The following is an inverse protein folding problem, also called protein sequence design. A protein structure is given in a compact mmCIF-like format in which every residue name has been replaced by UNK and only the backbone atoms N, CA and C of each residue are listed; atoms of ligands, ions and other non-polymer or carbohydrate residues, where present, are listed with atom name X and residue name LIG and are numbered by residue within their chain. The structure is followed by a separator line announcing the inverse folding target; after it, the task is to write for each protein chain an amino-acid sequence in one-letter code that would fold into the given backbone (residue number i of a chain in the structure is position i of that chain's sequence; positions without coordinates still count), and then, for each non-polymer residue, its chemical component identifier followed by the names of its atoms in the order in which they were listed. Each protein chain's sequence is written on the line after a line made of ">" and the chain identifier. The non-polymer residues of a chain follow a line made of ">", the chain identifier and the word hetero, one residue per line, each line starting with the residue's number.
data_IF_788911188143
#
_entry.id   IF_788911188143
#
_cell.length_a   1.000
_cell.length_b   1.000
_cell.length_c   1.000
_cell.angle_alpha   90.00
_cell.angle_beta   90.00
_cell.angle_gamma   90.00
#
_symmetry.space_group_name_H-M   'P 1'
#
loop_
_entity.id
_entity.type
_entity.pdbx_description
1 polymer ?
#
# COMPACT_ATOMS: atom_id res chain seq x y z
N UNK A 1 -14.62 -2.95 -47.37
CA UNK A 1 -14.05 -4.41 -47.21
C UNK A 1 -14.84 -5.28 -46.36
N UNK A 2 -14.48 -6.44 -46.90
CA UNK A 2 -15.38 -7.58 -45.91
C UNK A 2 -15.11 -7.54 -44.27
N UNK A 3 -16.35 -7.63 -44.35
CA UNK A 3 -15.91 -7.16 -42.38
C UNK A 3 -15.88 -8.84 -41.67
N UNK A 4 -16.21 -10.06 -42.21
CA UNK A 4 -15.64 -11.11 -41.85
C UNK A 4 -14.02 -11.71 -41.86
N UNK A 5 -13.63 -10.90 -42.84
CA UNK A 5 -12.17 -11.17 -42.91
C UNK A 5 -11.75 -9.86 -41.72
N UNK A 6 -12.00 -9.00 -41.79
CA UNK A 6 -11.92 -7.80 -40.47
C UNK A 6 -12.20 -8.45 -39.22
N UNK A 7 -13.05 -9.63 -38.76
CA UNK A 7 -12.80 -10.14 -37.52
C UNK A 7 -12.13 -11.35 -37.48
N UNK A 8 -11.81 -11.30 -38.67
CA UNK A 8 -10.75 -12.83 -38.26
C UNK A 8 -9.59 -12.56 -38.48
N UNK A 9 -8.89 -11.02 -38.94
CA UNK A 9 -7.51 -10.46 -38.19
C UNK A 9 -7.56 -10.08 -37.12
N UNK A 10 -8.49 -9.21 -36.45
CA UNK A 10 -8.49 -8.73 -35.27
C UNK A 10 -8.60 -9.93 -34.21
N UNK A 11 -9.09 -11.24 -34.49
CA UNK A 11 -8.98 -12.36 -33.57
C UNK A 11 -7.68 -12.91 -33.81
N UNK A 12 -6.71 -12.80 -34.83
CA UNK A 12 -5.27 -13.48 -35.17
C UNK A 12 -4.36 -11.82 -34.63
N UNK A 13 -4.93 -10.83 -34.16
CA UNK A 13 -4.22 -10.08 -33.48
C UNK A 13 -3.94 -10.21 -32.02
N UNK A 14 -5.46 -10.68 -31.42
CA UNK A 14 -5.74 -10.66 -30.53
C UNK A 14 -4.81 -11.91 -29.71
N UNK A 15 -4.82 -13.04 -30.80
CA UNK A 15 -3.57 -14.37 -30.19
C UNK A 15 -2.54 -14.67 -30.37
N UNK A 16 -1.76 -13.59 -31.41
CA UNK A 16 -0.07 -12.95 -31.11
C UNK A 16 -0.45 -12.51 -29.65
N UNK A 17 -0.87 -11.23 -29.56
CA UNK A 17 -0.63 -10.77 -28.65
C UNK A 17 -0.90 -11.31 -27.39
N UNK A 18 -1.60 -12.26 -27.14
CA UNK A 18 -1.66 -13.42 -25.79
C UNK A 18 -0.51 -14.08 -25.61
N UNK A 19 -0.22 -14.68 -26.83
CA UNK A 19 1.08 -15.60 -27.18
C UNK A 19 2.57 -14.56 -27.16
N UNK A 20 2.30 -13.57 -26.91
CA UNK A 20 3.74 -12.72 -26.92
C UNK A 20 4.86 -12.91 -28.00
N UNK A 21 3.85 -13.51 -29.15
CA UNK A 21 4.73 -13.85 -30.49
C UNK A 21 5.29 -11.97 -31.12
N UNK A 22 4.49 -10.99 -31.08
CA UNK A 22 4.57 -9.93 -31.28
C UNK A 22 4.58 -8.77 -29.80
N UNK A 23 5.54 -7.64 -30.40
CA UNK A 23 6.10 -7.06 -28.86
C UNK A 23 4.40 -6.04 -28.91
N UNK A 24 3.67 -5.60 -27.88
CA UNK A 24 2.18 -5.37 -27.43
C UNK A 24 1.84 -3.50 -28.10
N UNK A 25 2.81 -2.98 -28.26
CA UNK A 25 2.98 -2.03 -29.15
C UNK A 25 2.46 -2.19 -30.67
N UNK A 26 3.24 -3.05 -31.24
CA UNK A 26 2.57 -3.70 -32.74
C UNK A 26 1.62 -4.36 -32.60
N UNK A 27 0.61 -5.03 -31.59
CA UNK A 27 0.18 -5.46 -31.92
C UNK A 27 -1.11 -4.11 -31.36
N UNK A 28 -1.09 -3.49 -30.72
CA UNK A 28 -1.89 -2.32 -30.35
C UNK A 28 -2.45 -1.35 -31.29
N UNK A 29 -1.21 -1.33 -32.41
CA UNK A 29 -1.02 -0.61 -33.28
C UNK A 29 -2.08 -1.09 -34.45
N UNK A 30 -1.86 -1.97 -35.00
CA UNK A 30 -2.91 -2.96 -35.81
C UNK A 30 -4.35 -3.18 -35.59
N UNK A 31 -4.73 -3.26 -34.40
CA UNK A 31 -5.65 -3.44 -33.36
C UNK A 31 -6.30 -2.28 -33.65
N UNK A 32 -5.55 -0.77 -32.92
CA UNK A 32 -6.23 0.26 -33.77
C UNK A 32 -6.60 0.66 -34.97
N UNK A 33 -5.64 -0.11 -36.01
CA UNK A 33 -6.16 0.28 -37.42
C UNK A 33 -6.95 -0.34 -37.50
N UNK A 34 -7.01 -1.62 -37.67
CA UNK A 34 -8.66 -2.70 -38.01
C UNK A 34 -9.89 -2.80 -37.54
N UNK A 35 -9.66 -1.84 -36.26
CA UNK A 35 -10.92 -1.88 -35.52
C UNK A 35 -11.60 -0.82 -35.37
N UNK A 36 -10.39 0.46 -36.30
CA UNK A 36 -11.04 2.10 -36.66
C UNK A 36 -11.20 2.89 -35.15
N UNK A 37 -10.75 2.25 -34.07
CA UNK A 37 -11.08 3.27 -33.02
C UNK A 37 -11.81 2.02 -32.01
N UNK A 38 -12.84 1.15 -31.87
CA UNK A 38 -13.52 0.33 -31.94
C UNK A 38 -12.93 -0.56 -30.74
N UNK A 39 -11.58 -0.71 -31.18
CA UNK A 39 -10.74 -2.00 -30.32
C UNK A 39 -10.00 -1.45 -28.40
N UNK A 40 -10.25 -0.13 -28.91
CA UNK A 40 -9.97 0.46 -26.91
C UNK A 40 -11.06 0.06 -25.84
N UNK A 41 -12.03 -0.50 -25.85
CA UNK A 41 -13.29 -0.93 -25.17
C UNK A 41 -12.93 -1.53 -24.32
N UNK A 42 -12.07 -3.01 -24.53
CA UNK A 42 -11.62 -4.10 -23.92
C UNK A 42 -10.20 -3.40 -22.55
N UNK A 43 -9.05 -2.97 -23.44
CA UNK A 43 -8.03 -2.84 -23.01
C UNK A 43 -8.36 -1.38 -21.97
N UNK A 44 -9.13 -0.10 -21.87
CA UNK A 44 -9.50 0.42 -21.43
C UNK A 44 -10.38 -0.03 -20.25
N UNK A 45 -11.34 -0.73 -20.20
CA UNK A 45 -12.13 -1.04 -19.19
C UNK A 45 -11.25 -1.80 -18.28
N UNK A 46 -10.15 -2.78 -18.52
CA UNK A 46 -9.29 -3.04 -17.90
C UNK A 46 -8.39 -2.25 -17.15
N UNK A 47 -8.02 -1.33 -17.41
CA UNK A 47 -6.91 -0.57 -17.25
C UNK A 47 -8.12 0.86 -16.31
N UNK A 48 -8.95 0.68 -16.62
CA UNK A 48 -10.05 1.93 -15.35
C UNK A 48 -10.01 1.08 -14.54
N UNK A 49 -10.78 0.04 -14.44
CA UNK A 49 -10.95 -1.22 -13.46
C UNK A 49 -9.86 -1.61 -12.79
N UNK A 50 -8.71 -1.58 -12.74
CA UNK A 50 -7.57 -1.52 -12.59
C UNK A 50 -6.91 -0.22 -11.44
N UNK A 51 -6.97 0.82 -12.27
CA UNK A 51 -6.73 2.32 -11.71
C UNK A 51 -8.03 2.38 -10.54
N UNK A 52 -9.12 2.53 -10.81
CA UNK A 52 -10.61 2.68 -9.83
C UNK A 52 -10.04 1.77 -8.75
N UNK A 53 -9.96 0.90 -8.40
CA UNK A 53 -9.53 -0.08 -7.44
C UNK A 53 -7.94 0.19 -6.85
N UNK A 54 -7.28 0.75 -7.35
CA UNK A 54 -5.94 1.36 -6.60
C UNK A 54 -6.71 2.25 -5.65
N UNK A 55 -7.42 3.75 -6.58
CA UNK A 55 -7.22 4.54 -5.96
C UNK A 55 -8.42 4.80 -4.82
N UNK A 56 -9.14 3.65 -4.92
CA UNK A 56 -10.00 3.35 -3.53
C UNK A 56 -9.36 3.14 -2.66
N UNK A 57 -8.40 2.15 -2.59
CA UNK A 57 -7.15 0.96 -2.26
C UNK A 57 -6.23 2.52 -1.37
N UNK A 58 -6.19 3.66 -1.68
CA UNK A 58 -4.70 4.80 -1.17
C UNK A 58 -6.28 5.56 -0.57
N UNK A 59 -7.56 5.87 -0.91
CA UNK A 59 -8.31 6.80 -0.19
C UNK A 59 -8.93 6.15 1.20
N UNK A 60 -9.08 4.59 0.89
CA UNK A 60 -9.33 3.83 2.72
C UNK A 60 -8.16 4.05 3.28
N UNK A 61 -6.97 4.09 2.71
CA UNK A 61 -5.88 4.71 3.44
C UNK A 61 -5.38 5.32 4.09
N UNK A 62 -5.79 6.60 3.05
CA UNK A 62 -5.60 7.73 3.73
C UNK A 62 -6.75 8.38 4.54
N UNK A 63 -7.83 7.73 4.33
CA UNK A 63 -9.14 7.67 5.64
C UNK A 63 -8.65 7.13 6.91
N UNK A 64 -8.08 5.86 6.83
CA UNK A 64 -7.39 5.22 8.15
C UNK A 64 -6.62 5.94 8.88
N UNK A 65 -5.71 6.61 8.12
CA UNK A 65 -4.53 7.80 8.42
C UNK A 65 -4.93 8.98 9.47
N UNK A 66 -6.48 9.41 8.83
CA UNK A 66 -6.80 10.79 9.07
C UNK A 66 -8.00 10.52 10.27
N UNK A 67 -8.04 9.64 10.36
CA UNK A 67 -8.97 9.12 11.67
C UNK A 67 -8.05 8.89 12.52
N UNK A 68 -7.26 8.18 12.78
CA UNK A 68 -6.03 8.00 13.30
C UNK A 68 -5.82 8.89 13.87
N UNK A 69 -5.03 10.42 13.15
CA UNK A 69 -4.56 11.92 13.87
C UNK A 69 -6.20 12.30 14.55
N UNK A 70 -7.33 12.03 14.25
CA UNK A 70 -8.37 13.02 14.10
C UNK A 70 -8.28 12.32 15.98
N UNK A 71 -8.51 11.30 16.51
CA UNK A 71 -8.66 10.43 17.35
C UNK A 71 -7.37 10.76 18.57
N UNK A 72 -6.30 10.97 18.02
CA UNK A 72 -5.31 11.33 18.81
C UNK A 72 -5.22 12.88 19.06
N UNK A 73 -5.66 13.93 18.76
CA UNK A 73 -5.68 14.91 18.73
C UNK A 73 -7.06 15.05 19.81
N UNK A 74 -8.02 14.72 19.42
CA UNK A 74 -9.32 14.29 20.32
C UNK A 74 -8.73 14.19 21.38
N UNK A 75 -8.25 15.21 22.87
CA UNK A 75 -7.28 14.23 23.74
C UNK A 75 -8.66 14.32 24.84
N UNK A 76 -9.90 14.85 24.80
CA UNK A 76 -11.37 14.84 25.19
C UNK A 76 -11.88 13.37 25.62
N UNK A 77 -11.16 12.16 24.51
CA UNK A 77 -11.50 11.17 24.75
C UNK A 77 -10.79 10.40 25.74
N UNK A 78 -11.60 9.11 26.29
CA UNK A 78 -11.32 8.70 27.42
C UNK A 78 -9.95 7.51 26.96
N UNK A 79 -8.98 7.82 27.95
CA UNK A 79 -7.74 6.98 27.23
C UNK A 79 -7.92 5.32 26.79
N UNK A 80 -8.98 4.64 27.41
CA UNK A 80 -9.74 3.29 27.15
C UNK A 80 -10.38 3.36 25.07
N UNK A 81 -11.19 4.30 25.58
CA UNK A 81 -11.75 4.75 24.06
C UNK A 81 -10.91 5.22 23.02
N UNK A 82 -10.13 6.00 22.99
CA UNK A 82 -8.92 6.00 22.32
C UNK A 82 -7.68 5.23 21.64
N UNK A 83 -7.06 4.15 22.78
CA UNK A 83 -6.65 3.20 22.49
C UNK A 83 -7.73 1.72 21.82
N UNK A 84 -8.76 2.32 21.79
CA UNK A 84 -9.38 0.93 21.78
C UNK A 84 -9.80 1.24 20.27
N UNK A 85 -10.14 2.29 19.75
CA UNK A 85 -9.99 2.60 18.37
C UNK A 85 -8.90 2.80 17.88
N UNK A 86 -7.43 3.24 17.82
CA UNK A 86 -6.42 3.05 17.22
C UNK A 86 -6.35 1.91 17.31
N UNK A 87 -6.41 0.81 18.38
CA UNK A 87 -6.34 -0.95 17.75
C UNK A 87 -7.26 -1.31 17.11
N UNK A 88 -8.26 -0.99 16.97
CA UNK A 88 -9.45 -1.73 15.30
C UNK A 88 -8.86 -1.14 14.59
N UNK A 89 -8.51 0.37 14.49
CA UNK A 89 -8.02 0.68 12.84
C UNK A 89 -7.13 0.20 12.71
N UNK A 90 -5.74 -0.76 13.69
CA UNK A 90 -4.53 -1.27 13.03
C UNK A 90 -4.71 -3.00 12.70
N UNK A 91 -5.70 -3.14 13.28
CA UNK A 91 -6.10 -4.63 13.19
C UNK A 91 -6.85 -4.69 11.98
N UNK A 92 -7.42 -3.87 11.63
CA UNK A 92 -8.02 -3.69 10.03
C UNK A 92 -6.94 -3.40 9.02
N UNK A 93 -6.06 -2.58 9.21
CA UNK A 93 -4.67 -2.13 8.34
C UNK A 93 -4.10 -3.51 8.45
N UNK A 94 -3.45 -4.44 9.07
CA UNK A 94 -2.95 -5.28 9.19
C UNK A 94 -3.66 -6.83 8.66
N UNK A 95 -5.14 -6.70 8.26
CA UNK A 95 -6.02 -7.28 7.67
C UNK A 95 -6.26 -6.90 6.34
N UNK A 96 -5.96 -5.84 5.74
CA UNK A 96 -5.66 -5.44 4.61
C UNK A 96 -4.39 -5.71 3.90
N UNK A 97 -3.33 -5.12 4.86
CA UNK A 97 -1.87 -5.73 4.11
C UNK A 97 -1.83 -7.14 3.54
N UNK A 98 -2.16 -7.87 4.51
CA UNK A 98 -2.37 -9.51 4.63
C UNK A 98 -3.27 -9.73 2.77
N UNK A 99 -4.16 -9.34 3.08
CA UNK A 99 -5.29 -9.26 1.84
C UNK A 99 -4.40 -8.82 0.57
N UNK A 100 -4.12 -7.95 0.65
CA UNK A 100 -3.01 -7.55 -0.64
C UNK A 100 -1.57 -8.28 -1.00
N UNK A 101 -0.99 -8.99 0.16
CA UNK A 101 -0.07 -9.71 -0.07
C UNK A 101 -0.43 -11.08 -0.83
N UNK A 102 -1.89 -11.44 -0.09
CA UNK A 102 -2.22 -12.75 -0.79
C UNK A 102 -2.57 -12.48 -2.69
N UNK A 103 -3.17 -11.19 -2.94
CA UNK A 103 -3.41 -10.67 -4.12
C UNK A 103 -2.21 -10.44 -4.95
N UNK A 104 -1.03 -10.35 -4.13
CA UNK A 104 0.08 -9.60 -5.54
C UNK A 104 0.33 -8.43 -5.10
N UNK A 105 -0.46 -7.92 -4.61
CA UNK A 105 -0.86 -6.34 -5.30
C UNK A 105 0.15 -5.66 -4.63
N UNK A 106 0.90 -5.04 -5.41
CA UNK A 106 2.06 -4.07 -4.72
C UNK A 106 1.69 -2.76 -4.37
N UNK A 107 0.35 -2.72 -3.52
CA UNK A 107 0.40 -1.11 -2.82
C UNK A 107 1.73 -1.13 -2.23
N UNK A 108 2.09 -0.04 -2.30
CA UNK A 108 3.24 0.25 -1.40
C UNK A 108 2.75 1.11 -0.66
N UNK A 109 1.88 1.91 -0.84
CA UNK A 109 0.75 2.72 0.29
C UNK A 109 0.62 2.19 1.40
N UNK A 110 -0.20 0.94 1.32
CA UNK A 110 -1.43 0.29 2.19
C UNK A 110 0.45 -0.21 3.07
N UNK A 111 1.20 -0.37 2.74
CA UNK A 111 2.61 -0.95 3.48
C UNK A 111 3.02 0.19 4.88
N UNK A 112 3.20 1.36 3.77
CA UNK A 112 3.50 2.36 4.58
C UNK A 112 2.40 2.74 5.65
N UNK A 113 1.52 3.10 5.10
CA UNK A 113 0.38 3.44 6.21
C UNK A 113 0.19 2.43 7.19
N UNK A 114 -0.27 0.93 6.85
CA UNK A 114 -0.24 0.52 7.94
C UNK A 114 1.25 0.18 9.20
N UNK A 115 2.49 0.95 8.43
CA UNK A 115 3.68 0.59 9.56
C UNK A 115 3.63 1.65 10.43
N UNK A 116 3.23 2.71 10.03
CA UNK A 116 2.72 4.08 10.50
C UNK A 116 1.71 4.23 11.62
N UNK A 117 0.87 3.24 11.21
CA UNK A 117 -0.11 3.52 11.96
C UNK A 117 0.26 2.57 13.17
N UNK A 118 1.19 1.52 12.98
CA UNK A 118 1.92 0.46 14.25
C UNK A 118 2.53 1.12 15.26
N UNK A 119 3.31 2.09 14.41
CA UNK A 119 4.41 2.97 15.44
C UNK A 119 3.49 3.48 16.20
N UNK A 120 2.30 4.80 15.56
CA UNK A 120 1.59 5.77 16.59
C UNK A 120 0.85 4.74 17.67
N UNK A 121 0.23 3.17 17.32
CA UNK A 121 -0.80 2.95 18.37
C UNK A 121 0.36 2.29 19.09
N UNK A 122 1.61 2.25 18.59
CA UNK A 122 2.54 1.10 19.83
C UNK A 122 3.05 2.56 20.78
N UNK A 123 3.43 4.02 20.39
CA UNK A 123 3.83 5.06 21.09
C UNK A 123 2.87 5.18 21.79
N UNK A 124 1.24 5.87 21.70
CA UNK A 124 0.39 5.68 22.64
C UNK A 124 0.19 4.54 23.22
N UNK A 125 0.66 3.34 23.10
CA UNK A 125 0.29 2.45 24.42
C UNK A 125 1.31 2.79 25.47
N UNK A 126 2.47 2.95 25.00
CA UNK A 126 3.72 3.20 25.93
C UNK A 126 3.87 4.31 27.15
N UNK A 127 3.29 5.26 26.43
CA UNK A 127 3.08 6.92 27.07
C UNK A 127 1.86 6.26 28.20
N UNK A 128 1.20 5.30 28.50
CA UNK A 128 0.48 4.91 29.18
C UNK A 128 1.49 4.60 30.60
N UNK A 129 2.26 4.01 30.46
CA UNK A 129 3.35 3.15 31.22
C UNK A 129 3.84 4.52 32.02
N UNK A 130 3.41 4.93 33.72
CA UNK A 130 3.95 5.98 34.22
C UNK A 130 5.37 5.33 34.75
N UNK A 131 5.95 4.44 34.77
CA UNK A 131 7.02 3.24 35.48
C UNK A 131 8.36 3.35 34.09
N UNK A 132 9.15 4.70 34.28
CA UNK A 132 10.27 4.41 33.39
C UNK A 132 9.98 4.82 31.71
N UNK A 133 8.96 6.15 31.60
CA UNK A 133 8.43 6.21 30.58
C UNK A 133 9.40 6.15 29.06
N UNK A 134 10.54 7.25 29.27
CA UNK A 134 11.78 7.29 28.22
C UNK A 134 12.14 6.23 27.82
N UNK A 135 12.20 5.22 28.77
CA UNK A 135 12.96 3.75 28.67
C UNK A 135 11.72 2.48 27.70
N UNK A 136 10.74 2.97 28.20
CA UNK A 136 9.73 2.15 27.44
C UNK A 136 9.23 2.78 26.19
N UNK A 137 9.64 4.17 25.93
CA UNK A 137 9.59 4.14 24.11
C UNK A 137 10.79 4.30 23.80
N UNK A 138 11.62 4.53 24.26
CA UNK A 138 13.21 3.61 23.10
C UNK A 138 13.25 2.40 23.08
N UNK A 139 12.75 1.67 23.81
CA UNK A 139 12.10 -0.13 23.71
C UNK A 139 11.47 -0.09 22.19
N UNK A 140 10.32 0.59 22.50
CA UNK A 140 9.06 0.38 21.61
C UNK A 140 10.10 1.02 19.99
N UNK A 141 10.85 1.87 20.15
CA UNK A 141 11.03 2.63 18.78
C UNK A 141 12.03 1.63 18.18
N UNK A 142 12.71 1.22 19.05
CA UNK A 142 13.95 -0.09 18.64
C UNK A 142 13.18 -1.28 18.06
N UNK A 143 12.81 -1.77 18.80
CA UNK A 143 11.78 -2.87 18.38
C UNK A 143 11.04 -2.55 16.95
N UNK A 144 9.99 -1.06 16.81
CA UNK A 144 9.45 -1.41 15.74
C UNK A 144 10.03 -1.12 14.21
N UNK A 145 11.66 -0.40 14.70
CA UNK A 145 12.60 -0.04 13.77
C UNK A 145 12.86 -1.72 13.25
N UNK A 146 13.47 -2.34 13.95
CA UNK A 146 14.02 -3.72 14.04
C UNK A 146 12.74 -4.71 13.16
N UNK A 147 11.62 -4.63 13.12
CA UNK A 147 10.10 -4.70 12.74
C UNK A 147 10.50 -4.55 11.18
N UNK A 148 11.05 -3.13 10.96
CA UNK A 148 10.89 -2.45 10.00
C UNK A 148 11.84 -2.85 8.91
N UNK A 149 12.97 -3.29 9.69
CA UNK A 149 14.19 -3.78 8.58
C UNK A 149 13.99 -5.12 8.06
N UNK A 150 13.54 -5.73 8.95
CA UNK A 150 13.28 -7.30 8.67
C UNK A 150 12.24 -7.18 7.80
N UNK A 151 10.76 -6.78 7.96
CA UNK A 151 10.03 -6.57 6.54
C UNK A 151 10.44 -5.98 5.57
N UNK A 152 11.49 -4.86 5.54
CA UNK A 152 11.93 -4.30 4.27
C UNK A 152 12.89 -5.15 3.62
N UNK A 153 13.75 -6.26 4.21
CA UNK A 153 14.03 -7.08 3.41
C UNK A 153 13.72 -8.21 3.04
N UNK A 154 12.75 -9.09 4.34
CA UNK A 154 11.07 -10.04 3.36
C UNK A 154 10.81 -9.89 2.19
N UNK A 155 10.51 -7.88 1.77
CA UNK A 155 9.70 -7.60 0.82
C UNK A 155 10.64 -7.15 -0.14
N UNK A 156 11.94 -6.76 -0.04
CA UNK A 156 12.72 -6.26 -1.02
C UNK A 156 12.58 -5.09 -1.41
N UNK A 157 11.53 -4.29 -0.23
CA UNK A 157 11.41 -3.07 0.15
C UNK A 157 12.75 -2.03 0.73
N UNK A 158 13.40 -1.36 -0.40
CA UNK A 158 14.40 -0.43 -0.01
C UNK A 158 14.25 0.58 0.80
N UNK A 159 13.16 1.10 0.72
CA UNK A 159 12.48 2.73 1.60
C UNK A 159 12.16 2.16 2.84
N UNK A 160 11.75 1.37 2.72
CA UNK A 160 11.66 0.89 4.84
C UNK A 160 12.51 0.41 4.85
N UNK A 161 13.97 -0.04 4.73
CA UNK A 161 15.00 0.03 5.30
C UNK A 161 15.70 0.82 5.71
N UNK A 162 15.74 2.25 4.48
CA UNK A 162 16.48 3.17 4.64
C UNK A 162 15.86 3.60 5.75
N UNK A 163 14.27 3.88 5.91
CA UNK A 163 13.09 4.45 6.94
C UNK A 163 13.65 3.79 8.61
N UNK A 164 13.79 2.65 8.29
CA UNK A 164 14.16 2.21 9.70
C UNK A 164 15.86 2.56 10.56
N UNK A 165 16.99 2.38 9.04
CA UNK A 165 18.40 3.02 9.60
C UNK A 165 17.55 4.87 10.12
N UNK A 166 17.15 5.11 9.33
CA UNK A 166 16.86 6.62 9.93
C UNK A 166 16.48 6.73 11.02
N UNK A 167 15.38 6.20 11.69
CA UNK A 167 14.85 5.66 13.05
C UNK A 167 15.86 5.41 13.73
N UNK A 168 16.74 4.32 13.75
CA UNK A 168 17.85 4.22 15.11
C UNK A 168 18.79 5.38 14.81
N UNK A 169 18.73 6.11 13.89
CA UNK A 169 19.90 7.16 13.80
C UNK A 169 19.10 7.72 15.10
N UNK A 170 18.26 8.59 14.84
CA UNK A 170 17.44 9.62 15.53
C UNK A 170 17.16 9.14 16.92
N UNK A 171 16.57 7.68 17.29
CA UNK A 171 17.08 7.34 18.20
C UNK A 171 18.41 7.34 19.28
N UNK A 172 19.21 7.37 18.49
CA UNK A 172 20.69 7.22 19.01
C UNK A 172 20.81 8.67 19.53
N UNK A 173 20.14 9.53 18.46
CA UNK A 173 20.92 11.09 18.86
C UNK A 173 19.90 11.34 20.26
N UNK A 174 18.72 10.89 20.22
CA UNK A 174 17.88 11.29 21.37
C UNK A 174 18.24 10.63 22.67
N UNK A 175 18.85 9.71 22.64
CA UNK A 175 19.79 9.45 23.87
C UNK A 175 20.81 10.01 24.27
N UNK A 176 21.55 10.65 23.34
CA UNK A 176 22.51 11.67 24.26
C UNK A 176 22.36 13.29 23.71
N UNK A 177 21.22 13.18 23.17
CA UNK A 177 20.92 14.83 23.96
C UNK A 177 19.75 14.88 24.99
#
# INVERSE_FOLDING_TARGET
>A
MNENRRKIIVKEIEYWKQSHMLPEQYCNYLLALYTEGEGETQTDQKKHSILTRNAISYLIHLLILSISLFVIYFTELSFILQMGILTSLLVVSISLFFYYIRIRNKNHFAIISTLLLLLVTTVEAGSAVQAHKALVLYAITLVNCLLWMGLGKNLKLIYLSVSGVAGLILLVISIFV
#
